data_IF_069411688993
#
_entry.id   IF_069411688993
#
_cell.length_a   1.000
_cell.length_b   1.000
_cell.length_c   1.000
_cell.angle_alpha   90.00
_cell.angle_beta   90.00
_cell.angle_gamma   90.00
#
_symmetry.space_group_name_H-M   'P 1'
#
loop_
_entity.id
_entity.type
_entity.pdbx_description
1 polymer ?
#
# COMPACT_ATOMS: atom_id res chain seq x y z
N UNK A 1 -39.82 75.36 -29.28
CA UNK A 1 -38.98 75.48 -27.96
C UNK A 1 -38.88 74.47 -27.41
N UNK A 2 -38.82 73.45 -27.52
CA UNK A 2 -37.95 71.98 -26.52
C UNK A 2 -36.99 72.30 -25.68
N UNK A 3 -36.27 72.10 -24.68
CA UNK A 3 -35.00 71.89 -23.96
C UNK A 3 -34.39 70.82 -23.96
N UNK A 4 -33.05 70.72 -24.38
CA UNK A 4 -31.79 69.96 -24.50
C UNK A 4 -32.18 68.61 -23.42
N UNK A 5 -32.31 67.52 -23.10
CA UNK A 5 -31.88 67.11 -21.85
C UNK A 5 -30.20 66.26 -22.20
N UNK A 6 -29.74 66.61 -21.69
CA UNK A 6 -28.15 66.04 -21.65
C UNK A 6 -27.78 64.89 -20.36
N UNK A 7 -27.30 63.74 -21.07
CA UNK A 7 -26.82 62.61 -20.96
C UNK A 7 -26.13 63.06 -19.80
N UNK A 8 -26.02 62.44 -18.71
CA UNK A 8 -24.75 61.97 -17.58
C UNK A 8 -24.04 60.66 -18.23
N UNK A 9 -22.98 60.50 -18.40
CA UNK A 9 -21.96 59.21 -18.64
C UNK A 9 -21.43 58.66 -17.20
N UNK A 10 -22.29 57.54 -16.21
CA UNK A 10 -21.45 57.62 -15.59
C UNK A 10 -20.06 56.52 -15.82
N UNK A 11 -19.13 56.43 -15.81
CA UNK A 11 -17.97 55.78 -16.24
C UNK A 11 -17.54 54.95 -14.84
N UNK A 12 -17.99 53.51 -14.80
CA UNK A 12 -17.55 52.75 -13.70
C UNK A 12 -16.44 52.11 -13.88
N UNK A 13 -15.20 52.91 -13.04
CA UNK A 13 -14.04 52.23 -13.09
C UNK A 13 -13.79 50.51 -12.80
N UNK A 14 -13.68 49.67 -13.38
CA UNK A 14 -13.57 48.04 -12.64
C UNK A 14 -11.98 48.20 -12.67
N UNK A 15 -12.26 47.64 -11.22
CA UNK A 15 -10.73 47.56 -10.45
C UNK A 15 -10.42 45.71 -10.50
N UNK A 16 -9.38 45.87 -11.41
CA UNK A 16 -9.11 44.43 -11.47
C UNK A 16 -8.38 44.29 -10.47
N UNK A 17 -8.58 42.89 -9.56
CA UNK A 17 -7.86 42.44 -8.62
C UNK A 17 -6.95 41.13 -8.72
N UNK A 18 -5.78 41.75 -9.05
CA UNK A 18 -4.84 40.38 -9.85
C UNK A 18 -5.07 39.15 -8.64
N UNK A 19 -5.59 38.12 -9.46
CA UNK A 19 -5.59 36.80 -8.57
C UNK A 19 -3.99 36.69 -8.72
N UNK A 20 -3.33 36.38 -7.54
CA UNK A 20 -2.08 35.37 -7.30
C UNK A 20 -2.17 34.34 -7.63
N UNK A 21 -1.85 34.02 -9.16
CA UNK A 21 -1.82 32.69 -9.21
C UNK A 21 -0.95 31.69 -7.78
N UNK A 22 -1.95 30.43 -7.48
CA UNK A 22 -0.58 29.45 -6.77
C UNK A 22 0.80 29.15 -6.79
N UNK A 23 1.80 29.24 -5.73
CA UNK A 23 2.87 29.32 -6.10
C UNK A 23 2.98 27.49 -6.30
N UNK A 24 2.76 26.96 -7.69
CA UNK A 24 3.49 25.40 -7.48
C UNK A 24 4.80 25.25 -6.52
N UNK A 25 4.51 24.58 -5.44
CA UNK A 25 5.96 24.02 -4.82
C UNK A 25 6.74 23.51 -5.83
N UNK A 26 7.72 24.31 -5.52
CA UNK A 26 9.21 23.67 -6.64
C UNK A 26 9.32 21.80 -6.26
N UNK A 27 9.26 21.21 -7.05
CA UNK A 27 9.32 20.12 -7.49
C UNK A 27 10.76 19.82 -7.10
N UNK A 28 11.46 18.75 -6.27
CA UNK A 28 13.16 19.02 -6.24
C UNK A 28 13.63 18.79 -7.60
N UNK A 29 14.53 19.48 -7.98
CA UNK A 29 16.11 19.41 -8.74
C UNK A 29 15.78 17.87 -8.75
N UNK A 30 15.81 17.40 -10.09
CA UNK A 30 16.67 15.94 -10.54
C UNK A 30 17.82 15.77 -10.21
N UNK A 31 18.37 15.47 -8.78
CA UNK A 31 19.77 15.15 -8.95
C UNK A 31 19.92 15.62 -7.21
N UNK A 32 19.13 15.35 -6.63
CA UNK A 32 19.63 15.82 -4.99
C UNK A 32 19.34 13.77 -4.74
N UNK A 33 20.57 13.71 -4.09
CA UNK A 33 20.75 12.07 -3.68
C UNK A 33 19.59 12.13 -2.17
N UNK A 34 18.50 11.66 -2.62
CA UNK A 34 17.51 11.35 -1.14
C UNK A 34 18.21 10.21 -0.17
N UNK A 35 18.75 11.33 0.65
CA UNK A 35 19.09 10.86 2.40
C UNK A 35 18.07 9.92 2.97
N UNK A 36 17.52 8.48 3.08
CA UNK A 36 16.46 8.35 3.94
C UNK A 36 18.02 7.52 5.53
N UNK A 37 16.92 7.88 6.23
CA UNK A 37 17.42 7.04 7.60
C UNK A 37 16.47 6.77 8.92
N UNK A 38 16.88 5.29 9.19
CA UNK A 38 16.08 4.63 9.88
C UNK A 38 15.96 5.33 11.20
N UNK A 39 15.22 5.60 11.76
CA UNK A 39 14.95 6.04 13.25
C UNK A 39 15.03 4.92 14.48
N UNK A 40 16.11 4.92 15.16
CA UNK A 40 16.31 4.21 16.14
C UNK A 40 15.24 3.97 17.15
N UNK A 41 14.65 2.82 17.17
CA UNK A 41 14.38 2.27 18.69
C UNK A 41 12.62 2.51 18.13
N UNK A 42 12.48 2.63 17.27
CA UNK A 42 11.17 2.47 16.63
C UNK A 42 10.96 1.63 16.16
N UNK A 43 9.43 0.89 15.99
CA UNK A 43 8.20 1.04 17.17
C UNK A 43 8.90 0.83 18.49
N UNK A 44 8.07 1.21 19.92
CA UNK A 44 8.10 0.91 21.21
C UNK A 44 7.05 -0.01 21.29
N UNK A 45 7.51 -1.36 21.91
CA UNK A 45 6.64 -2.43 22.10
C UNK A 45 6.92 -2.81 23.84
N UNK A 46 6.02 -2.94 24.37
CA UNK A 46 5.92 -3.72 25.48
C UNK A 46 7.30 -4.58 26.09
N UNK A 47 7.75 -4.52 27.44
CA UNK A 47 8.92 -5.82 27.51
C UNK A 47 8.02 -6.94 27.27
N UNK A 48 8.98 -7.82 26.71
CA UNK A 48 8.89 -9.11 26.11
C UNK A 48 7.87 -9.46 25.20
N UNK A 49 7.29 -7.92 24.24
CA UNK A 49 6.33 -8.06 23.73
C UNK A 49 7.28 -8.29 21.96
N UNK A 50 6.98 -9.20 21.02
CA UNK A 50 8.22 -8.87 19.64
C UNK A 50 6.96 -9.24 18.49
N UNK A 51 7.34 -8.26 17.34
CA UNK A 51 6.34 -8.07 16.30
C UNK A 51 5.98 -9.10 15.79
N UNK A 52 7.47 -10.30 15.51
CA UNK A 52 7.16 -11.30 14.25
C UNK A 52 7.55 -10.65 12.99
N UNK A 53 7.24 -11.30 11.97
CA UNK A 53 6.91 -10.46 11.02
C UNK A 53 5.83 -9.94 10.87
N UNK A 54 6.10 -8.47 10.28
CA UNK A 54 4.41 -7.64 9.94
C UNK A 54 4.26 -7.79 8.38
N UNK A 55 3.07 -8.00 8.17
CA UNK A 55 2.89 -8.23 6.86
C UNK A 55 2.38 -7.34 6.42
N UNK A 56 1.54 -6.28 6.75
CA UNK A 56 1.05 -4.82 6.57
C UNK A 56 1.20 -4.12 6.92
N UNK A 57 1.29 -2.69 6.40
CA UNK A 57 1.14 -1.38 6.94
C UNK A 57 0.74 -0.60 6.32
N UNK A 58 0.04 0.29 6.88
CA UNK A 58 -0.90 1.44 6.68
C UNK A 58 -1.01 2.91 7.63
N UNK A 59 -0.90 4.30 7.23
CA UNK A 59 -1.03 5.48 7.95
C UNK A 59 -2.62 5.21 8.07
N UNK A 60 -3.15 5.73 9.14
CA UNK A 60 -5.10 5.89 9.30
C UNK A 60 -5.18 7.42 9.19
N UNK A 61 -6.43 7.96 8.98
CA UNK A 61 -6.32 9.84 8.82
C UNK A 61 -6.46 10.22 10.10
N UNK A 62 -6.07 9.73 11.37
CA UNK A 62 -5.94 10.57 12.20
C UNK A 62 -3.61 10.25 12.03
N UNK A 63 -3.45 9.96 11.32
CA UNK A 63 -1.73 9.99 11.33
C UNK A 63 -1.10 8.92 12.04
N UNK A 64 -2.29 7.92 12.69
CA UNK A 64 -1.28 6.43 13.22
C UNK A 64 -1.06 5.81 12.09
N UNK A 65 -0.08 4.81 12.77
CA UNK A 65 0.60 3.28 11.88
C UNK A 65 -0.13 2.38 12.51
N UNK A 66 -0.79 1.71 11.42
CA UNK A 66 -1.55 0.65 11.72
C UNK A 66 -0.85 -0.39 11.22
N UNK A 67 -0.54 -1.95 12.12
CA UNK A 67 0.56 -2.81 11.46
C UNK A 67 -0.10 -4.20 11.78
N UNK A 68 -0.19 -4.86 10.90
CA UNK A 68 -0.71 -6.15 10.69
C UNK A 68 0.60 -7.00 11.04
N UNK A 69 0.92 -8.02 11.97
CA UNK A 69 1.94 -8.66 12.51
C UNK A 69 1.45 -10.22 12.42
N UNK A 70 2.22 -11.01 12.17
CA UNK A 70 2.08 -12.21 12.20
C UNK A 70 2.56 -13.12 14.19
N UNK A 71 3.18 -11.99 14.86
CA UNK A 71 2.99 -12.21 16.00
C UNK A 71 3.45 -13.87 16.48
N UNK A 72 4.63 -13.88 15.53
CA UNK A 72 5.74 -15.27 15.84
C UNK A 72 5.34 -15.99 14.77
N UNK A 73 4.09 -16.59 14.39
CA UNK A 73 3.36 -17.13 12.81
C UNK A 73 4.82 -17.11 11.89
N UNK A 74 5.13 -18.13 11.16
CA UNK A 74 6.03 -18.63 10.21
C UNK A 74 5.73 -19.15 8.89
N UNK A 75 5.92 -19.01 8.11
CA UNK A 75 5.12 -19.83 6.41
C UNK A 75 6.25 -20.84 6.15
N UNK A 76 6.43 -21.79 7.10
CA UNK A 76 7.15 -23.00 7.08
C UNK A 76 7.04 -24.23 5.89
N UNK A 77 5.56 -24.01 5.27
CA UNK A 77 5.76 -25.20 4.13
C UNK A 77 4.48 -24.44 3.49
N UNK A 78 4.29 -25.20 2.63
CA UNK A 78 2.99 -25.20 1.42
C UNK A 78 1.58 -25.45 2.41
N UNK A 79 1.14 -26.04 3.20
CA UNK A 79 0.29 -26.38 4.50
C UNK A 79 0.16 -25.10 5.62
N UNK A 80 -0.48 -24.01 5.15
CA UNK A 80 -0.45 -23.22 6.18
C UNK A 80 -1.24 -23.44 7.23
N UNK A 81 -0.43 -22.88 8.59
CA UNK A 81 -1.72 -23.36 9.69
C UNK A 81 -2.64 -22.38 10.14
N UNK A 82 -3.98 -22.56 10.02
CA UNK A 82 -5.50 -22.16 10.28
C UNK A 82 -5.77 -22.23 11.46
N UNK A 83 -4.75 -22.59 12.40
CA UNK A 83 -5.35 -22.27 13.66
C UNK A 83 -4.98 -21.24 14.25
N UNK A 84 -5.73 -20.30 14.44
CA UNK A 84 -5.57 -18.55 15.30
C UNK A 84 -4.70 -18.23 16.43
N UNK A 85 -3.75 -17.13 16.17
CA UNK A 85 -3.12 -16.56 16.69
C UNK A 85 -3.63 -15.93 18.05
N UNK A 86 -3.18 -16.50 18.86
CA UNK A 86 -4.23 -15.91 20.17
C UNK A 86 -3.68 -15.02 20.84
N UNK A 87 -2.20 -14.39 19.89
CA UNK A 87 -1.87 -12.70 20.64
C UNK A 87 -2.78 -11.53 19.24
N UNK A 88 -2.63 -10.19 20.16
CA UNK A 88 -2.91 -9.13 18.92
C UNK A 88 -2.19 -9.31 17.34
N UNK A 89 -2.99 -9.51 16.67
CA UNK A 89 -2.38 -9.18 15.42
C UNK A 89 -2.57 -7.88 14.56
N UNK A 90 -3.24 -7.01 14.99
CA UNK A 90 -3.47 -5.90 14.35
C UNK A 90 -2.82 -4.81 15.51
N UNK A 91 -1.90 -3.71 15.33
CA UNK A 91 -1.58 -2.91 16.44
C UNK A 91 -1.53 -0.85 15.92
N UNK A 92 -2.09 -0.79 16.53
CA UNK A 92 -1.98 0.90 16.52
C UNK A 92 -1.07 1.81 17.34
N UNK A 93 -0.02 2.55 16.64
CA UNK A 93 1.07 2.85 16.95
C UNK A 93 0.79 4.27 16.81
N UNK A 94 1.19 4.96 17.62
CA UNK A 94 1.86 6.72 17.69
C UNK A 94 2.74 6.66 16.74
N UNK A 95 2.89 7.50 15.61
CA UNK A 95 3.52 7.81 14.43
C UNK A 95 4.90 8.55 14.95
N UNK A 96 4.79 9.27 16.11
CA UNK A 96 6.20 9.72 16.37
C UNK A 96 6.72 9.24 17.51
N UNK A 97 6.23 8.60 18.61
CA UNK A 97 6.63 7.89 19.43
C UNK A 97 6.77 6.25 18.81
N UNK A 98 6.56 5.74 18.43
CA UNK A 98 6.43 4.36 18.20
C UNK A 98 5.68 3.78 19.75
N UNK A 99 4.75 4.27 20.32
CA UNK A 99 4.33 3.76 21.52
C UNK A 99 3.19 2.77 20.67
N UNK A 100 3.02 1.55 21.39
CA UNK A 100 1.60 0.68 21.12
C UNK A 100 0.27 1.68 21.48
N UNK A 101 -0.64 2.37 21.00
CA UNK A 101 -2.19 3.31 21.37
C UNK A 101 -3.38 2.54 21.59
N UNK A 102 -3.34 0.67 20.19
CA UNK A 102 -4.15 -0.13 20.74
C UNK A 102 -3.40 -1.24 20.21
N UNK A 103 -4.24 -1.94 20.47
CA UNK A 103 -4.43 -3.83 19.92
C UNK A 103 -5.58 -4.65 19.66
N UNK A 104 -5.53 -5.50 18.63
CA UNK A 104 -6.71 -6.19 18.75
C UNK A 104 -6.18 -7.46 17.23
N UNK A 105 -7.65 -8.11 17.16
CA UNK A 105 -7.17 -9.50 16.31
C UNK A 105 -6.89 -10.52 16.93
N UNK A 106 -7.06 -10.41 18.12
CA UNK A 106 -6.50 -11.91 18.80
C UNK A 106 -7.56 -13.17 18.66
N UNK A 107 -7.24 -14.29 18.37
CA UNK A 107 -7.93 -15.18 18.35
C UNK A 107 -8.85 -15.43 16.70
N UNK A 108 -8.48 -14.14 16.04
CA UNK A 108 -9.05 -14.11 14.34
C UNK A 108 -8.08 -14.15 13.31
N UNK A 109 -7.08 -14.30 13.40
CA UNK A 109 -6.32 -14.41 11.74
C UNK A 109 -5.48 -15.82 12.59
N UNK A 110 -4.81 -16.54 10.80
CA UNK A 110 -4.26 -17.42 10.85
C UNK A 110 -2.50 -17.25 10.12
N UNK A 111 -2.89 -16.72 8.93
CA UNK A 111 -1.71 -15.89 8.54
C UNK A 111 -2.53 -14.86 8.66
N UNK A 112 -1.92 -13.67 8.64
CA UNK A 112 -1.98 -12.20 8.45
C UNK A 112 -1.30 -11.66 7.23
N UNK A 113 -1.95 -11.08 6.02
CA UNK A 113 -1.02 -10.89 4.60
C UNK A 113 -1.23 -9.43 4.43
N UNK A 114 -2.25 -8.98 3.70
CA UNK A 114 -2.55 -7.24 3.44
C UNK A 114 -3.08 -6.63 4.64
N UNK A 115 -2.72 -5.21 4.47
CA UNK A 115 -3.27 -4.41 5.34
C UNK A 115 -3.41 -3.20 3.88
N UNK A 116 -4.45 -2.32 4.63
CA UNK A 116 -5.29 -1.08 4.04
C UNK A 116 -6.05 -0.54 4.75
N UNK A 117 -5.44 1.07 4.93
CA UNK A 117 -6.97 1.81 5.77
C UNK A 117 -7.08 2.73 4.99
N UNK A 118 -8.70 2.74 4.57
CA UNK A 118 -9.58 3.89 3.87
C UNK A 118 -9.91 5.03 4.39
N UNK A 119 -10.23 5.91 3.35
CA UNK A 119 -10.25 7.37 4.10
C UNK A 119 -11.40 7.14 4.81
N UNK A 120 -12.23 6.21 5.44
CA UNK A 120 -13.03 6.46 6.65
C UNK A 120 -12.64 5.91 8.29
N UNK A 121 -11.50 5.63 7.95
CA UNK A 121 -10.51 4.60 8.49
C UNK A 121 -10.80 3.08 9.20
N UNK A 122 -11.88 2.58 8.14
CA UNK A 122 -11.77 1.26 8.45
C UNK A 122 -10.80 0.82 7.60
N UNK A 123 -10.26 -0.46 8.32
CA UNK A 123 -8.86 -1.09 8.30
C UNK A 123 -9.49 -2.57 7.65
N UNK A 124 -8.67 -2.81 6.46
CA UNK A 124 -9.32 -4.16 5.71
C UNK A 124 -8.20 -4.81 5.28
N UNK A 125 -8.04 -6.02 5.49
CA UNK A 125 -7.06 -7.21 5.87
C UNK A 125 -7.33 -7.99 4.92
N UNK A 126 -5.87 -8.96 4.27
CA UNK A 126 -6.72 -10.40 3.80
C UNK A 126 -5.87 -11.17 4.67
N UNK A 127 -6.50 -12.90 4.96
CA UNK A 127 -5.17 -14.04 5.92
C UNK A 127 -5.41 -14.78 4.56
N UNK A 128 -4.56 -15.32 4.67
CA UNK A 128 -4.31 -16.23 3.26
C UNK A 128 -4.46 -17.90 3.55
N UNK A 129 -3.88 -17.87 5.00
CA UNK A 129 -4.31 -18.98 5.44
C UNK A 129 -5.99 -19.61 5.44
N UNK A 130 -6.85 -18.29 5.73
CA UNK A 130 -8.42 -18.35 6.00
C UNK A 130 -8.69 -17.84 4.80
N UNK A 131 -8.38 -17.97 3.90
CA UNK A 131 -8.94 -17.48 2.42
C UNK A 131 -9.61 -16.14 2.69
N UNK A 132 -9.34 -15.49 3.18
CA UNK A 132 -10.68 -14.56 3.04
C UNK A 132 -10.32 -12.91 3.20
N UNK A 133 -11.10 -11.91 2.82
CA UNK A 133 -10.98 -10.85 2.91
C UNK A 133 -11.77 -10.02 3.98
N UNK A 134 -11.63 -9.42 4.97
CA UNK A 134 -12.08 -8.16 5.55
C UNK A 134 -12.04 -6.91 6.11
N UNK A 135 -13.34 -6.13 5.94
CA UNK A 135 -13.35 -5.30 6.73
C UNK A 135 -13.74 -5.01 8.09
N UNK A 136 -12.60 -3.74 8.82
CA UNK A 136 -12.95 -3.94 10.29
C UNK A 136 -13.49 -1.90 10.43
N UNK A 137 -13.80 -1.71 11.38
CA UNK A 137 -14.13 0.01 11.72
C UNK A 137 -12.24 -0.10 12.53
N UNK A 138 -12.50 1.03 12.75
CA UNK A 138 -10.92 1.33 13.35
C UNK A 138 -11.08 0.71 14.63
N UNK A 139 -11.67 0.69 15.07
CA UNK A 139 -11.94 -0.15 16.39
C UNK A 139 -11.96 -1.52 16.59
N UNK A 140 -12.08 -2.35 15.46
CA UNK A 140 -11.89 -4.00 15.25
C UNK A 140 -13.03 -4.53 15.17
N UNK A 141 -13.86 -3.62 14.76
CA UNK A 141 -15.47 -4.12 14.81
C UNK A 141 -15.57 -4.84 13.02
N UNK A 142 -15.85 -6.20 13.00
CA UNK A 142 -16.08 -7.05 11.83
C UNK A 142 -17.06 -6.12 11.12
N UNK A 143 -17.17 -5.65 10.35
CA UNK A 143 -17.92 -5.29 9.06
C UNK A 143 -18.26 -5.98 8.00
N UNK A 144 -17.26 -6.18 7.48
CA UNK A 144 -17.42 -7.52 6.10
C UNK A 144 -16.59 -8.48 5.99
N UNK A 145 -17.08 -9.35 5.46
CA UNK A 145 -16.01 -11.17 5.19
C UNK A 145 -16.52 -11.47 4.56
N UNK A 146 -15.67 -11.07 2.77
CA UNK A 146 -15.68 -12.33 1.99
C UNK A 146 -14.62 -13.75 1.95
N UNK A 147 -15.43 -14.29 0.98
CA UNK A 147 -14.54 -16.00 0.71
C UNK A 147 -15.33 -16.55 2.11
N UNK A 148 -15.06 -17.97 2.03
CA UNK A 148 -15.14 -19.00 2.94
C UNK A 148 -14.13 -19.30 3.88
N UNK A 149 -14.29 -19.47 5.25
CA UNK A 149 -12.83 -20.19 6.05
C UNK A 149 -12.40 -21.08 5.67
N UNK A 150 -11.23 -21.09 5.60
CA UNK A 150 -10.07 -22.07 4.40
C UNK A 150 -10.80 -23.09 3.57
N UNK A 151 -11.49 -22.36 2.55
CA UNK A 151 -11.95 -23.02 0.95
C UNK A 151 -11.45 -22.18 0.30
N UNK A 152 -10.17 -23.21 -0.22
CA UNK A 152 -9.80 -21.88 -1.48
C UNK A 152 -10.20 -22.36 -2.64
N UNK A 153 -10.71 -21.17 -3.66
CA UNK A 153 -11.54 -21.45 -4.81
C UNK A 153 -11.23 -19.66 -5.80
N UNK A 154 -11.76 -19.96 -6.84
CA UNK A 154 -11.59 -19.16 -8.01
C UNK A 154 -13.06 -18.99 -8.41
N UNK A 155 -14.28 -19.08 -8.14
CA UNK A 155 -15.38 -18.49 -8.59
C UNK A 155 -15.77 -17.13 -7.40
N UNK A 156 -16.94 -16.63 -7.90
CA UNK A 156 -16.94 -15.28 -7.11
C UNK A 156 -17.29 -14.56 -5.74
N UNK A 157 -17.44 -16.48 -4.81
CA UNK A 157 -17.70 -16.02 -3.31
C UNK A 157 -16.09 -16.92 -2.70
N UNK A 158 -15.33 -17.26 -3.37
CA UNK A 158 -13.74 -17.81 -2.80
C UNK A 158 -12.82 -17.28 -3.21
N UNK A 159 -11.57 -17.04 -2.91
CA UNK A 159 -10.06 -16.76 -2.98
C UNK A 159 -9.19 -17.72 -2.48
N UNK A 160 -8.17 -17.66 -3.07
CA UNK A 160 -7.12 -18.95 -2.84
C UNK A 160 -5.63 -17.96 -2.66
N UNK A 161 -5.92 -18.03 -1.47
CA UNK A 161 -4.48 -17.37 -0.80
C UNK A 161 -4.72 -15.73 -0.80
N UNK A 162 -5.23 -14.27 -1.03
CA UNK A 162 -5.68 -13.40 -1.14
C UNK A 162 -4.61 -12.71 -0.25
N UNK A 163 -3.93 -11.88 -1.29
CA UNK A 163 -2.57 -10.84 -0.77
C UNK A 163 -3.02 -9.61 -0.36
N UNK A 164 -3.88 -8.59 -0.49
CA UNK A 164 -3.94 -7.30 -0.66
C UNK A 164 -6.00 -6.99 -0.72
N UNK A 165 -5.50 -5.68 -0.63
CA UNK A 165 -6.92 -4.59 -0.93
C UNK A 165 -6.32 -3.09 -1.19
N UNK A 166 -6.86 -2.84 -2.47
CA UNK A 166 -7.12 -1.36 -2.57
C UNK A 166 -8.59 -0.81 -2.11
N UNK A 167 -8.50 0.21 -2.03
CA UNK A 167 -10.20 0.82 -1.94
C UNK A 167 -9.99 2.12 -2.54
N UNK A 168 -11.06 2.37 -3.79
CA UNK A 168 -11.46 3.68 -3.91
C UNK A 168 -12.46 4.50 -3.23
N UNK A 169 -12.26 6.17 -3.98
CA UNK A 169 -12.80 6.75 -2.87
C UNK A 169 -14.68 6.53 -2.96
N UNK A 170 -15.34 5.97 -3.84
CA UNK A 170 -16.57 5.41 -3.42
C UNK A 170 -16.58 4.38 -3.18
N UNK A 171 -15.62 4.12 -1.89
CA UNK A 171 -15.88 2.76 -1.60
C UNK A 171 -15.75 1.51 -2.06
N UNK A 172 -15.95 1.35 -3.69
CA UNK A 172 -15.30 0.27 -4.56
C UNK A 172 -14.01 -0.14 -3.72
N UNK A 173 -13.40 -1.84 -3.96
CA UNK A 173 -12.01 -1.97 -4.04
C UNK A 173 -11.98 -3.24 -4.76
N UNK A 174 -10.58 -3.06 -4.96
CA UNK A 174 -9.76 -4.33 -5.13
C UNK A 174 -8.91 -4.92 -4.57
N UNK A 175 -9.16 -6.78 -5.20
CA UNK A 175 -8.64 -7.44 -4.33
C UNK A 175 -7.86 -8.17 -5.13
N UNK A 176 -5.97 -8.39 -4.74
CA UNK A 176 -5.37 -9.26 -5.21
C UNK A 176 -5.45 -10.33 -5.14
N UNK A 177 -5.69 -12.07 -5.54
CA UNK A 177 -6.10 -12.86 -5.55
C UNK A 177 -4.72 -13.88 -5.85
N UNK A 178 -3.72 -13.91 -5.25
CA UNK A 178 -2.68 -14.11 -5.82
C UNK A 178 -1.90 -15.14 -5.52
N UNK A 179 -1.43 -15.76 -4.74
CA UNK A 179 -0.70 -17.45 -4.10
C UNK A 179 -1.33 -18.55 -4.82
N UNK A 180 -2.69 -18.55 -4.71
CA UNK A 180 -3.25 -20.01 -5.72
C UNK A 180 -3.62 -19.43 -6.37
N UNK A 181 -4.54 -18.31 -6.75
CA UNK A 181 -4.87 -17.66 -7.81
C UNK A 181 -4.03 -16.63 -8.72
N UNK A 182 -4.30 -16.00 -9.86
CA UNK A 182 -3.76 -15.00 -10.61
C UNK A 182 -4.46 -14.21 -11.61
N UNK A 183 -4.92 -13.49 -10.33
CA UNK A 183 -6.36 -12.57 -10.89
C UNK A 183 -6.44 -11.19 -9.95
N UNK A 184 -6.94 -10.61 -10.59
CA UNK A 184 -7.50 -9.08 -9.61
C UNK A 184 -9.42 -9.10 -9.58
N UNK A 185 -9.78 -9.03 -8.45
CA UNK A 185 -11.22 -8.84 -8.22
C UNK A 185 -11.78 -7.38 -7.85
N UNK A 186 -12.44 -6.84 -8.68
CA UNK A 186 -13.26 -5.55 -8.21
C UNK A 186 -14.70 -5.83 -7.85
N UNK A 187 -15.06 -5.44 -6.67
CA UNK A 187 -16.23 -5.35 -5.73
C UNK A 187 -16.69 -3.62 -5.53
N UNK A 188 -18.12 -3.68 -5.42
CA UNK A 188 -18.57 -2.75 -5.24
C UNK A 188 -18.68 -2.97 -3.55
N UNK A 189 -18.72 -0.91 -3.31
CA UNK A 189 -18.73 -1.15 -1.54
C UNK A 189 -19.66 -2.14 -0.78
N UNK A 190 -20.27 -2.88 -0.95
CA UNK A 190 -21.56 -3.81 -0.19
C UNK A 190 -20.92 -5.18 -0.51
N UNK A 191 -19.61 -5.68 -1.07
CA UNK A 191 -19.09 -6.73 -1.05
C UNK A 191 -19.68 -7.24 -2.94
N UNK A 192 -20.20 -6.49 -3.40
CA UNK A 192 -20.92 -7.59 -4.77
C UNK A 192 -19.56 -7.75 -5.46
N UNK A 193 -19.66 -8.79 -6.64
CA UNK A 193 -18.58 -8.80 -7.46
C UNK A 193 -19.02 -7.87 -8.78
N UNK A 194 -18.15 -7.13 -9.03
CA UNK A 194 -18.51 -5.99 -10.37
C UNK A 194 -17.51 -7.06 -11.28
N UNK A 195 -16.30 -7.07 -11.19
CA UNK A 195 -15.68 -7.80 -12.24
C UNK A 195 -14.54 -8.64 -11.48
N UNK A 196 -14.02 -9.45 -12.58
CA UNK A 196 -12.67 -9.99 -12.17
C UNK A 196 -11.60 -10.11 -13.75
N UNK A 197 -10.44 -10.00 -13.34
CA UNK A 197 -9.30 -10.28 -14.39
C UNK A 197 -7.86 -10.69 -14.24
N UNK A 198 -7.94 -11.39 -15.21
CA UNK A 198 -6.23 -11.67 -14.72
C UNK A 198 -5.70 -13.55 -15.25
N UNK A 199 -5.01 -14.13 -15.72
CA UNK A 199 -4.67 -15.29 -15.94
C UNK A 199 -2.76 -16.17 -15.39
N UNK A 200 -2.82 -17.13 -15.28
CA UNK A 200 -1.46 -17.60 -15.15
C UNK A 200 -0.46 -16.74 -16.46
N UNK A 201 0.58 -16.56 -16.11
CA UNK A 201 1.23 -16.55 -17.18
C UNK A 201 2.51 -15.00 -17.53
N UNK A 202 2.74 -14.31 -18.95
CA UNK A 202 3.88 -13.81 -18.18
C UNK A 202 3.45 -11.93 -19.34
N UNK A 203 2.17 -12.55 -20.16
CA UNK A 203 1.69 -11.55 -20.98
C UNK A 203 1.10 -10.53 -20.34
N UNK A 204 0.78 -9.59 -21.48
CA UNK A 204 0.11 -8.67 -20.70
C UNK A 204 -1.23 -8.79 -20.03
N UNK A 205 -1.84 -8.65 -18.99
CA UNK A 205 -3.34 -9.13 -18.32
C UNK A 205 -3.24 -10.66 -17.54
N UNK A 206 -1.90 -10.74 -17.69
CA UNK A 206 -1.30 -12.73 -17.36
C UNK A 206 -0.17 -12.17 -16.17
N UNK A 207 -0.23 -12.87 -15.09
CA UNK A 207 0.48 -12.94 -13.73
C UNK A 207 1.24 -14.08 -13.49
N UNK A 208 2.33 -14.28 -12.36
CA UNK A 208 2.83 -15.52 -12.17
C UNK A 208 2.74 -15.24 -10.36
N UNK A 209 2.44 -14.02 -9.57
CA UNK A 209 2.26 -14.30 -8.42
C UNK A 209 1.33 -12.52 -8.04
N UNK A 210 0.30 -12.42 -8.33
CA UNK A 210 -0.16 -11.44 -7.88
C UNK A 210 -0.49 -10.78 -6.42
N UNK A 211 0.81 -10.05 -5.97
CA UNK A 211 1.32 -9.91 -4.66
C UNK A 211 0.70 -8.65 -4.05
N UNK A 212 0.38 -7.50 -4.11
CA UNK A 212 -0.39 -6.69 -4.40
C UNK A 212 -0.85 -5.63 -5.56
N UNK A 213 -1.91 -4.30 -5.04
CA UNK A 213 -2.41 -3.93 -5.14
C UNK A 213 -2.97 -2.57 -4.80
N UNK A 214 -2.19 -1.23 -6.02
CA UNK A 214 -2.99 0.00 -5.54
C UNK A 214 -3.39 0.53 -6.10
N UNK A 215 -4.14 1.65 -5.90
CA UNK A 215 -4.81 3.09 -6.70
C UNK A 215 -4.39 3.89 -6.79
N UNK A 216 -4.30 4.32 -7.93
CA UNK A 216 -2.89 5.73 -8.74
C UNK A 216 -4.48 6.99 -9.42
N UNK A 217 -3.93 7.97 -9.54
CA UNK A 217 -4.83 8.77 -10.47
C UNK A 217 -5.61 8.63 -11.70
N UNK A 218 -6.65 8.71 -11.62
CA UNK A 218 -7.72 8.57 -12.19
C UNK A 218 -8.33 7.52 -12.60
N UNK A 219 -8.34 6.28 -11.00
CA UNK A 219 -8.58 5.10 -10.72
C UNK A 219 -7.54 4.15 -11.21
N UNK A 220 -6.33 4.61 -12.31
CA UNK A 220 -5.74 3.30 -12.48
C UNK A 220 -5.10 2.54 -11.46
N UNK A 221 -5.31 1.15 -11.68
CA UNK A 221 -5.05 -0.23 -10.78
C UNK A 221 -3.43 -0.67 -11.50
N UNK A 222 -2.70 -0.45 -10.06
CA UNK A 222 -1.68 -1.10 -10.36
C UNK A 222 -0.84 -2.40 -9.40
N UNK A 223 -0.68 -3.39 -10.06
CA UNK A 223 -0.32 -4.64 -9.87
C UNK A 223 1.16 -5.16 -9.57
N UNK A 224 1.11 -5.52 -8.61
CA UNK A 224 2.96 -5.90 -8.22
C UNK A 224 2.60 -7.72 -8.97
N UNK A 225 3.11 -7.72 -9.91
CA UNK A 225 3.32 -8.69 -10.07
C UNK A 225 4.77 -9.58 -9.96
N UNK A 226 4.94 -10.20 -9.22
CA UNK A 226 6.12 -10.60 -8.14
C UNK A 226 6.80 -11.50 -8.82
N UNK A 227 6.44 -12.50 -9.53
CA UNK A 227 7.32 -13.37 -9.72
C UNK A 227 7.64 -13.06 -11.71
N UNK A 228 7.01 -12.53 -11.85
CA UNK A 228 7.28 -11.90 -13.40
C UNK A 228 8.10 -10.15 -13.19
N UNK A 229 8.13 -9.77 -11.85
CA UNK A 229 9.27 -8.72 -11.53
C UNK A 229 8.87 -7.59 -12.16
N UNK A 230 7.88 -7.45 -12.07
CA UNK A 230 7.24 -5.85 -12.66
C UNK A 230 6.01 -5.39 -12.27
N UNK A 231 5.85 -4.28 -12.61
CA UNK A 231 3.99 -3.77 -12.01
C UNK A 231 3.15 -3.48 -13.03
N UNK A 232 1.78 -4.05 -13.48
CA UNK A 232 1.04 -3.92 -14.23
C UNK A 232 0.52 -2.97 -14.52
N UNK A 233 -0.31 -1.94 -14.98
CA UNK A 233 -1.01 -1.05 -14.89
C UNK A 233 -2.02 -1.47 -15.85
N UNK A 234 -3.17 -1.20 -15.34
CA UNK A 234 -4.87 -1.41 -15.78
C UNK A 234 -5.53 -0.26 -15.44
N UNK A 235 -6.56 0.49 -16.42
CA UNK A 235 -7.70 0.81 -15.94
C UNK A 235 -8.48 0.37 -15.11
N UNK A 236 -10.01 1.19 -14.90
CA UNK A 236 -10.76 0.63 -14.03
C UNK A 236 -11.55 -0.62 -14.30
N UNK A 237 -11.85 -0.44 -15.87
CA UNK A 237 -11.98 -1.79 -16.65
C UNK A 237 -11.53 -3.04 -16.53
N UNK A 238 -10.18 -2.89 -16.11
CA UNK A 238 -9.69 -3.94 -15.73
C UNK A 238 -8.74 -4.29 -17.31
N UNK A 239 -8.62 -3.61 -18.28
CA UNK A 239 -7.99 -3.46 -19.57
C UNK A 239 -6.38 -2.76 -19.24
N UNK A 240 -5.15 -3.48 -19.43
CA UNK A 240 -3.85 -3.47 -19.80
C UNK A 240 -3.58 -2.44 -20.28
N UNK A 241 -2.76 -1.55 -19.83
CA UNK A 241 -2.63 0.08 -19.94
C UNK A 241 -1.12 0.08 -20.42
N UNK A 242 -0.40 -1.06 -19.34
CA UNK A 242 1.48 -0.59 -19.33
C UNK A 242 1.94 -1.03 -18.57
N UNK A 243 3.29 -1.26 -18.21
CA UNK A 243 4.20 -1.81 -17.00
C UNK A 243 5.04 -1.19 -17.02
N UNK A 244 5.67 -1.34 -15.58
CA UNK A 244 6.61 -0.94 -15.43
C UNK A 244 7.74 -2.10 -14.93
N UNK A 245 8.67 -2.43 -16.01
CA UNK A 245 9.66 -3.35 -16.02
C UNK A 245 11.22 -2.76 -16.38
N UNK A 246 12.37 -3.21 -14.96
CA UNK A 246 13.60 -2.52 -14.86
C UNK A 246 14.38 -3.64 -14.32
N UNK A 247 15.29 -3.81 -14.81
CA UNK A 247 16.25 -4.49 -14.35
C UNK A 247 17.05 -4.08 -12.70
N UNK A 248 16.91 -2.64 -12.70
CA UNK A 248 16.87 -2.11 -11.38
C UNK A 248 15.34 -2.37 -10.33
N UNK A 249 14.53 -3.10 -10.89
CA UNK A 249 13.03 -3.54 -10.21
C UNK A 249 13.37 -4.97 -10.41
N UNK A 250 13.45 -5.08 -8.88
CA UNK A 250 13.59 -6.83 -8.23
C UNK A 250 11.88 -7.74 -8.35
N UNK A 251 11.62 -8.26 -7.51
CA UNK A 251 10.61 -8.60 -6.95
C UNK A 251 9.44 -7.86 -6.45
N UNK A 252 8.15 -7.38 -7.37
CA UNK A 252 7.49 -5.99 -6.44
C UNK A 252 6.68 -6.90 -5.25
N UNK A 253 6.72 -6.41 -4.35
CA UNK A 253 5.56 -7.04 -3.46
C UNK A 253 4.67 -6.10 -2.48
N UNK A 254 4.69 -5.08 -2.88
CA UNK A 254 4.25 -3.79 -2.52
C UNK A 254 4.26 -2.35 -3.42
N UNK A 255 3.60 -1.51 -3.24
CA UNK A 255 3.29 -0.32 -3.76
C UNK A 255 2.70 1.19 -3.28
N UNK A 256 2.89 2.07 -3.01
CA UNK A 256 2.31 3.34 -2.37
C UNK A 256 2.30 4.49 -3.33
N UNK A 257 1.25 5.06 -3.84
CA UNK A 257 1.76 6.33 -4.47
C UNK A 257 2.16 7.12 -3.70
N UNK A 258 2.80 8.08 -3.79
CA UNK A 258 3.37 9.38 -2.71
C UNK A 258 2.53 10.48 -2.14
N UNK A 259 1.92 10.46 -1.37
CA UNK A 259 1.25 11.48 -0.86
C UNK A 259 1.38 12.93 -1.11
N UNK A 260 0.11 13.56 -1.17
CA UNK A 260 0.65 14.88 -2.11
C UNK A 260 1.08 16.17 -0.68
N UNK A 261 1.81 16.96 -1.11
CA UNK A 261 2.44 17.80 0.25
C UNK A 261 3.87 17.31 0.70
N UNK A 262 4.22 15.87 0.56
CA UNK A 262 5.59 15.17 1.08
C UNK A 262 6.17 15.09 -0.16
N UNK A 263 7.54 14.68 0.39
CA UNK A 263 8.85 14.59 -0.55
C UNK A 263 8.73 12.98 -1.96
N UNK A 264 7.61 12.72 -1.77
CA UNK A 264 7.11 11.40 -2.91
C UNK A 264 6.29 11.84 -3.50
N UNK A 265 5.26 13.29 -3.09
CA UNK A 265 4.43 13.63 -4.14
C UNK A 265 4.83 13.86 -5.54
N UNK A 266 3.92 12.72 -6.35
CA UNK A 266 3.87 12.30 -8.68
C UNK A 266 5.05 11.27 -8.09
N UNK A 267 5.43 10.54 -6.68
CA UNK A 267 6.10 9.46 -7.16
C UNK A 267 5.54 7.80 -6.81
N UNK A 268 5.81 7.11 -7.12
CA UNK A 268 5.80 5.53 -5.99
C UNK A 268 6.61 5.00 -5.27
N UNK A 269 6.43 4.13 -4.12
CA UNK A 269 7.24 3.41 -3.54
C UNK A 269 6.77 2.45 -3.63
N UNK A 270 8.08 1.49 -3.88
CA UNK A 270 7.64 -0.28 -4.44
C UNK A 270 8.39 -0.50 -2.66
N UNK A 271 7.53 -1.39 -2.25
CA UNK A 271 8.67 -2.39 -1.53
C UNK A 271 9.43 -3.99 -2.40
N UNK A 272 10.38 -3.46 -2.64
CA UNK A 272 11.56 -4.57 -3.59
C UNK A 272 11.81 -6.01 -2.71
N UNK A 273 11.48 -6.86 -3.05
CA UNK A 273 11.97 -8.06 -2.54
C UNK A 273 13.23 -8.53 -2.82
N UNK A 274 13.83 -7.85 -3.88
CA UNK A 274 15.21 -8.13 -5.08
C UNK A 274 14.66 -9.12 -5.58
N UNK A 275 15.62 -9.66 -6.20
CA UNK A 275 15.89 -11.25 -6.94
C UNK A 275 16.36 -12.20 -6.44
N UNK A 276 15.91 -13.35 -6.77
CA UNK A 276 16.55 -14.65 -5.74
C UNK A 276 15.47 -15.25 -5.24
N UNK A 277 15.53 -16.09 -3.84
CA UNK A 277 15.07 -16.48 -2.83
C UNK A 277 14.72 -15.17 -1.94
N UNK A 278 13.48 -15.16 -1.28
CA UNK A 278 13.22 -13.91 -0.79
C UNK A 278 13.94 -14.37 0.81
N UNK A 279 14.20 -16.16 1.23
CA UNK A 279 14.14 -16.04 2.49
C UNK A 279 15.63 -16.79 2.50
N UNK A 280 16.67 -16.77 1.48
CA UNK A 280 17.69 -17.27 1.72
C UNK A 280 19.08 -16.29 1.13
N UNK A 281 18.30 -15.60 0.25
CA UNK A 281 19.55 -14.71 -0.65
C UNK A 281 19.89 -13.34 0.02
N UNK A 282 21.41 -13.71 0.75
CA UNK A 282 21.72 -12.07 1.22
C UNK A 282 22.39 -11.81 0.25
N UNK A 283 22.24 -11.56 -1.24
CA UNK A 283 22.76 -10.80 -2.37
C UNK A 283 21.68 -10.40 -2.78
N UNK A 284 20.02 -10.61 -2.63
CA UNK A 284 19.26 -10.15 -3.40
C UNK A 284 18.80 -8.50 -2.64
N UNK A 285 18.90 -7.32 -3.58
CA UNK A 285 19.10 -6.34 -3.31
C UNK A 285 17.83 -5.80 -2.79
N UNK A 286 17.37 -6.44 -1.64
CA UNK A 286 16.22 -5.92 -1.32
C UNK A 286 15.33 -4.59 -1.02
N UNK A 287 14.69 -3.77 -0.94
CA UNK A 287 14.72 -2.32 -0.69
C UNK A 287 13.31 -1.53 -0.71
N UNK A 288 13.29 -0.14 -0.56
CA UNK A 288 12.60 0.29 -1.44
C UNK A 288 13.10 1.50 -2.45
N UNK A 289 12.02 1.21 -3.97
CA UNK A 289 12.10 1.76 -4.65
C UNK A 289 11.44 2.90 -5.01
N UNK A 290 12.17 3.74 -5.09
CA UNK A 290 11.08 5.09 -5.57
C UNK A 290 10.83 5.23 -7.06
N UNK A 291 9.88 5.38 -7.61
CA UNK A 291 9.98 5.19 -8.83
C UNK A 291 8.61 6.57 -9.41
N UNK A 292 9.46 6.75 -10.69
CA UNK A 292 8.41 7.97 -11.36
C UNK A 292 6.99 7.31 -12.06
N UNK A 293 5.71 8.38 -12.50
CA UNK A 293 4.75 7.30 -13.04
C UNK A 293 5.44 6.81 -14.31
N UNK A 294 6.16 7.16 -14.83
CA UNK A 294 6.42 7.02 -15.95
C UNK A 294 7.05 5.40 -16.17
N UNK A 295 7.31 4.88 -14.81
CA UNK A 295 8.43 3.81 -14.55
C UNK A 295 9.79 4.10 -14.71
N UNK A 296 10.18 5.48 -14.73
CA UNK A 296 11.40 5.31 -14.21
C UNK A 296 12.04 5.02 -12.58
N UNK A 297 13.16 4.69 -12.81
CA UNK A 297 13.52 4.49 -11.18
C UNK A 297 14.58 5.99 -10.90
N UNK A 298 14.45 6.24 -9.41
CA UNK A 298 14.54 7.53 -8.99
C UNK A 298 15.93 7.28 -7.91
N UNK A 299 15.34 6.46 -7.31
CA UNK A 299 16.15 6.43 -5.46
C UNK A 299 15.83 4.51 -5.45
N UNK A 300 16.56 4.34 -4.56
CA UNK A 300 16.66 3.33 -3.95
C UNK A 300 17.25 3.35 -2.42
N UNK A 301 16.40 2.77 -0.89
CA UNK A 301 16.81 2.76 0.42
C UNK A 301 16.43 1.71 0.85
N UNK A 302 16.87 1.77 2.27
CA UNK A 302 16.56 0.57 3.01
C UNK A 302 16.70 -0.86 2.57
N UNK A 303 18.16 -0.91 1.68
CA UNK A 303 18.58 -1.76 0.96
C UNK A 303 19.28 -2.92 2.20
N UNK A 304 19.01 -4.07 1.97
CA UNK A 304 19.54 -4.87 2.88
C UNK A 304 21.34 -5.10 2.37
N UNK A 305 22.10 -4.63 3.11
CA UNK A 305 23.69 -4.05 3.01
C UNK A 305 24.32 -3.01 3.81
N UNK A 306 25.22 -3.52 4.43
CA UNK A 306 26.61 -3.31 5.14
C UNK A 306 26.00 -2.22 6.68
N UNK A 307 24.80 -1.92 6.93
CA UNK A 307 24.56 -0.75 8.01
C UNK A 307 23.50 -1.50 8.62
N UNK A 308 22.46 -2.31 8.31
CA UNK A 308 21.54 -2.91 9.00
C UNK A 308 21.60 -3.66 10.21
N UNK A 309 21.09 -2.87 11.31
CA UNK A 309 21.01 -3.42 12.88
C UNK A 309 20.21 -5.17 12.76
N UNK A 310 19.75 -5.38 11.60
CA UNK A 310 18.38 -6.61 11.55
C UNK A 310 18.24 -6.46 9.66
N UNK A 311 18.52 -7.58 9.35
CA UNK A 311 17.32 -7.47 7.96
C UNK A 311 16.13 -6.97 8.00
N UNK A 312 15.67 -5.95 6.88
CA UNK A 312 13.94 -5.89 6.61
C UNK A 312 13.41 -6.28 6.15
N UNK A 313 13.79 -7.07 4.79
CA UNK A 313 13.28 -7.65 3.80
C UNK A 313 11.44 -7.26 3.66
N UNK A 314 11.68 -6.14 2.66
CA UNK A 314 10.23 -4.66 3.13
C UNK A 314 9.20 -5.82 1.75
N UNK A 315 8.13 -6.13 2.57
CA UNK A 315 6.58 -7.18 2.41
C UNK A 315 5.65 -5.95 2.06
N UNK A 316 5.54 -4.59 2.59
CA UNK A 316 4.69 -3.71 2.42
C UNK A 316 5.35 -2.53 3.27
N UNK A 317 4.76 -1.45 2.68
CA UNK A 317 5.12 -0.16 2.98
C UNK A 317 4.10 1.21 2.78
N UNK A 318 4.12 2.19 4.12
CA UNK A 318 3.02 3.44 3.25
C UNK A 318 4.09 4.73 3.70
N UNK A 319 3.14 5.40 4.04
CA UNK A 319 3.61 7.09 3.39
C UNK A 319 2.72 7.92 4.78
N UNK A 320 3.19 8.64 5.65
CA UNK A 320 2.95 9.23 6.69
C UNK A 320 2.58 10.88 5.84
N UNK A 321 2.04 11.67 6.32
CA UNK A 321 1.40 13.17 5.77
C UNK A 321 2.51 13.67 5.78
N UNK A 322 3.48 13.19 6.94
CA UNK A 322 4.80 13.96 7.16
C UNK A 322 5.89 13.67 6.48
N UNK A 323 5.53 12.54 5.73
CA UNK A 323 6.35 12.27 4.31
C UNK A 323 7.34 10.90 5.05
N UNK A 324 7.31 10.66 6.46
CA UNK A 324 8.08 9.41 6.69
C UNK A 324 7.44 8.19 5.83
N UNK A 325 8.47 7.37 5.95
CA UNK A 325 8.48 6.13 5.68
C UNK A 325 8.14 4.82 6.48
N UNK A 326 7.44 3.95 6.24
CA UNK A 326 7.06 2.66 7.22
C UNK A 326 7.06 1.71 6.59
N UNK A 327 8.25 0.92 6.87
CA UNK A 327 8.77 -0.43 6.04
C UNK A 327 8.40 -1.61 6.99
N UNK A 328 7.53 -2.58 6.82
CA UNK A 328 7.22 -3.75 7.27
C UNK A 328 7.49 -4.97 6.44
N UNK A 329 8.50 -6.12 7.42
CA UNK A 329 8.60 -7.04 6.58
C UNK A 329 9.04 -8.01 7.80
N UNK A 330 10.65 -8.43 7.76
CA UNK A 330 10.85 -9.10 8.98
C UNK A 330 11.05 -8.41 10.47
N UNK A 331 10.87 -7.28 9.97
CA UNK A 331 10.28 -6.33 11.33
C UNK A 331 9.25 -5.04 10.94
N UNK A 332 9.66 -3.98 11.52
CA UNK A 332 8.83 -2.67 11.34
C UNK A 332 9.74 -1.72 11.88
N UNK A 333 10.39 -0.83 10.41
CA UNK A 333 10.98 0.08 10.58
C UNK A 333 10.40 1.90 10.62
N UNK A 334 10.23 2.74 10.48
CA UNK A 334 10.10 4.09 10.12
C UNK A 334 11.22 4.67 9.52
N UNK A 335 11.62 5.11 8.47
CA UNK A 335 12.36 6.35 7.69
C UNK A 335 11.87 7.78 7.58
N UNK A 336 13.14 8.80 7.93
CA UNK A 336 13.20 9.74 7.45
C UNK A 336 13.67 10.49 6.23
N UNK A 337 13.42 10.40 5.28
CA UNK A 337 14.14 11.04 4.23
C UNK A 337 14.42 12.44 3.71
N UNK A 338 15.23 12.64 3.37
CA UNK A 338 15.41 14.56 3.23
C UNK A 338 16.68 15.10 2.08
#
# INVERSE_FOLDING_TARGET
MLPSLRRAVCSAAVLLVPLAAPRLAAQPAAGALLTCREVPGWPRLAAGDTLGMVSGVAVDPAGHVVAFRRAGRRWESDTLDMTPIARPTVLVLDAGSGAVLRAWGAGQFAMPHGLTVDRAGNVWLTDVALNQVYKFSATGQRLLTLGERGVPGRDAAHFDMPTGVAVAEDGSFYVSDGYGNARVLHFAADGRLLRQWGDSGAGPGQFRLVHGVALGPEGRVYVADRENERVQLFDTAGRFVGEWRSDALGKPFALVGGPAGTPWAGAWLVADGGRGDYFDDARARSGVVVVAPDGAIRARFAELGRDALAPLRPHALAVGGDGAVYVAGLRLAKFICR
#
